data_IF_331415406470
#
_entry.id   IF_331415406470
#
_cell.length_a   1.000
_cell.length_b   1.000
_cell.length_c   1.000
_cell.angle_alpha   90.00
_cell.angle_beta   90.00
_cell.angle_gamma   90.00
#
_symmetry.space_group_name_H-M   'P 1'
#
loop_
_entity.id
_entity.type
_entity.pdbx_description
1 polymer ?
#
# COMPACT_ATOMS: atom_id res chain seq x y z
N UNK A 1 15.25 -18.84 -15.21
CA UNK A 1 14.90 -19.27 -13.73
C UNK A 1 14.24 -18.05 -13.55
N UNK A 2 12.56 -18.24 -13.89
CA UNK A 2 11.78 -16.94 -12.77
C UNK A 2 10.55 -18.07 -12.39
N UNK A 3 10.47 -19.19 -12.26
CA UNK A 3 9.01 -19.75 -12.36
C UNK A 3 8.88 -20.13 -11.06
N UNK A 4 9.74 -20.34 -9.47
CA UNK A 4 9.35 -20.60 -8.42
C UNK A 4 8.97 -19.87 -7.60
N UNK A 5 9.21 -18.78 -7.65
CA UNK A 5 9.06 -17.51 -6.88
C UNK A 5 7.62 -16.62 -6.97
N UNK A 6 6.82 -16.41 -8.43
CA UNK A 6 5.43 -16.13 -8.51
C UNK A 6 5.73 -14.42 -8.68
N UNK A 7 6.68 -14.17 -9.00
CA UNK A 7 7.30 -12.90 -9.15
C UNK A 7 7.09 -12.20 -10.82
N UNK A 8 6.16 -10.86 -10.68
CA UNK A 8 6.39 -10.62 -11.97
C UNK A 8 6.97 -9.29 -11.93
N UNK A 9 7.55 -8.82 -13.16
CA UNK A 9 8.43 -7.80 -13.70
C UNK A 9 7.86 -6.21 -12.60
N UNK A 10 7.89 -5.74 -11.45
CA UNK A 10 7.46 -4.76 -11.07
C UNK A 10 7.20 -5.10 -9.94
N UNK A 11 7.35 -5.69 -9.18
CA UNK A 11 6.16 -6.63 -7.97
C UNK A 11 7.23 -6.20 -6.89
N UNK A 12 6.72 -5.28 -5.84
CA UNK A 12 7.72 -4.94 -4.68
C UNK A 12 7.95 -6.00 -3.95
N UNK A 13 8.98 -6.24 -3.33
CA UNK A 13 9.01 -7.17 -2.20
C UNK A 13 10.22 -6.89 -1.14
N UNK A 14 9.86 -8.15 0.06
CA UNK A 14 10.20 -7.58 0.87
C UNK A 14 11.52 -8.43 1.02
N UNK A 15 12.53 -7.53 1.88
CA UNK A 15 14.20 -8.13 1.39
C UNK A 15 14.76 -8.98 3.05
N UNK A 16 14.53 -9.59 3.91
CA UNK A 16 15.34 -9.47 5.24
C UNK A 16 16.63 -10.30 4.96
N UNK A 17 17.79 -9.71 5.73
CA UNK A 17 19.32 -10.98 5.92
C UNK A 17 18.98 -11.46 7.24
N UNK A 18 19.32 -13.01 6.97
CA UNK A 18 19.21 -13.42 8.57
C UNK A 18 20.46 -14.15 7.92
N UNK A 19 21.55 -13.76 8.68
CA UNK A 19 23.32 -14.38 8.73
C UNK A 19 23.47 -14.15 7.45
N UNK A 20 23.95 -15.26 7.08
CA UNK A 20 24.62 -15.68 5.83
C UNK A 20 23.78 -15.77 4.61
N UNK A 21 22.14 -16.05 4.76
CA UNK A 21 20.87 -16.12 3.81
C UNK A 21 20.42 -14.60 3.64
N UNK A 22 19.76 -14.61 2.81
CA UNK A 22 18.63 -13.75 2.13
C UNK A 22 17.59 -14.03 1.44
N UNK A 23 16.58 -13.60 2.32
CA UNK A 23 14.83 -13.99 2.28
C UNK A 23 14.18 -12.99 1.72
N UNK A 24 13.81 -12.96 0.04
CA UNK A 24 13.01 -12.72 -0.59
C UNK A 24 11.31 -12.88 -0.17
N UNK A 25 10.97 -12.09 -0.43
CA UNK A 25 9.12 -12.45 -0.23
C UNK A 25 8.80 -11.41 -1.20
N UNK A 26 7.20 -11.57 -2.00
CA UNK A 26 6.16 -10.93 -2.61
C UNK A 26 5.92 -10.08 -1.50
N UNK A 27 5.62 -8.83 -1.42
CA UNK A 27 4.91 -7.93 -1.21
C UNK A 27 3.49 -7.72 -1.57
N UNK A 28 2.64 -8.42 -1.49
CA UNK A 28 1.13 -8.44 -1.38
C UNK A 28 0.84 -6.58 -1.69
N UNK A 29 0.50 -6.26 -2.60
CA UNK A 29 -0.30 -4.73 -3.17
C UNK A 29 -1.39 -4.63 -1.65
N UNK A 30 -0.91 -3.57 -0.91
CA UNK A 30 -1.89 -3.18 -0.38
C UNK A 30 -3.73 -2.90 -0.88
N UNK A 31 -3.60 -2.33 -2.23
CA UNK A 31 -4.95 -2.15 -2.35
C UNK A 31 -5.27 -3.64 -2.55
N UNK A 32 -4.76 -4.96 -3.17
CA UNK A 32 -5.57 -6.27 -2.85
C UNK A 32 -6.17 -6.19 -1.50
N UNK A 33 -5.12 -5.79 -0.67
CA UNK A 33 -5.95 -6.70 0.62
C UNK A 33 -6.66 -5.47 0.99
N UNK A 34 -6.99 -4.52 0.54
CA UNK A 34 -8.80 -3.37 0.94
C UNK A 34 -9.38 -3.71 -0.20
N UNK A 35 -9.36 -4.33 -1.61
CA UNK A 35 -9.69 -4.44 -2.86
C UNK A 35 -11.31 -4.89 -2.37
N UNK A 36 -12.18 -3.86 -2.17
CA UNK A 36 -14.07 -4.49 -1.64
C UNK A 36 -14.08 -4.41 -0.46
N UNK A 37 -13.07 -3.92 0.51
CA UNK A 37 -13.06 -4.00 1.85
C UNK A 37 -14.08 -2.94 2.06
N UNK A 38 -14.09 -1.88 1.42
CA UNK A 38 -14.87 -1.08 1.82
C UNK A 38 -15.99 -0.76 0.74
N UNK A 39 -16.99 -0.32 1.17
CA UNK A 39 -18.24 -0.01 0.37
C UNK A 39 -18.51 1.62 0.38
N UNK A 40 -18.07 2.46 -0.41
CA UNK A 40 -18.33 3.80 -0.37
C UNK A 40 -19.37 4.02 -1.33
N UNK A 41 -20.61 4.70 -0.55
CA UNK A 41 -22.02 4.90 -0.70
C UNK A 41 -21.68 6.39 -1.64
N UNK A 42 -20.90 6.87 -1.33
CA UNK A 42 -21.48 8.62 -2.15
C UNK A 42 -19.57 8.98 -1.93
N UNK A 43 -19.23 8.91 -3.19
CA UNK A 43 -17.55 9.12 -3.70
C UNK A 43 -18.02 10.93 -3.76
N UNK A 44 -16.58 11.02 -3.49
CA UNK A 44 -16.58 12.73 -3.52
C UNK A 44 -16.27 13.09 -4.62
N UNK A 45 -16.37 14.12 -5.56
CA UNK A 45 -16.57 14.79 -6.80
C UNK A 45 -15.22 14.68 -7.53
N UNK A 46 -13.96 15.03 -6.39
CA UNK A 46 -12.93 15.69 -6.42
C UNK A 46 -11.94 14.83 -5.40
N UNK A 47 -11.23 13.38 -5.58
CA UNK A 47 -10.50 12.73 -4.49
C UNK A 47 -9.38 13.28 -4.31
N UNK A 48 -8.65 13.96 -5.21
CA UNK A 48 -7.60 14.40 -5.12
C UNK A 48 -7.69 15.63 -3.95
N UNK A 49 -8.95 16.70 -4.32
CA UNK A 49 -9.01 18.24 -3.33
C UNK A 49 -9.80 17.34 -1.56
N UNK A 50 -10.31 16.61 -1.74
CA UNK A 50 -10.82 15.50 -0.68
C UNK A 50 -9.96 14.84 0.41
N UNK A 51 -8.84 14.24 -0.39
CA UNK A 51 -7.42 13.82 0.58
C UNK A 51 -6.66 15.16 1.06
N UNK A 52 -6.58 15.98 0.13
CA UNK A 52 -5.84 17.43 0.58
C UNK A 52 -6.07 17.93 2.42
N UNK A 53 -7.59 18.16 1.86
CA UNK A 53 -8.20 18.92 3.07
C UNK A 53 -8.42 17.90 4.33
N UNK A 54 -9.14 16.50 3.68
CA UNK A 54 -8.82 15.28 5.27
C UNK A 54 -7.00 15.80 5.95
N UNK A 55 -5.80 15.79 4.65
CA UNK A 55 -4.61 15.67 5.11
C UNK A 55 -4.22 17.21 6.08
N UNK A 56 -4.57 18.08 5.70
CA UNK A 56 -4.03 19.17 6.45
C UNK A 56 -5.13 19.10 8.02
N UNK A 57 -6.58 19.01 7.83
CA UNK A 57 -6.96 18.83 9.00
C UNK A 57 -6.66 17.94 10.06
N UNK A 58 -5.83 16.84 9.55
CA UNK A 58 -5.12 15.74 10.74
C UNK A 58 -4.16 16.48 10.96
N UNK A 59 -3.06 17.06 10.28
CA UNK A 59 -2.16 17.91 10.74
C UNK A 59 -2.38 18.93 11.79
N UNK A 60 -3.56 19.35 11.68
CA UNK A 60 -4.23 20.80 12.68
C UNK A 60 -4.03 19.78 13.65
N UNK A 61 -5.18 19.19 13.98
CA UNK A 61 -5.71 18.41 15.33
C UNK A 61 -4.40 17.93 15.80
N UNK A 62 -3.13 17.17 15.34
CA UNK A 62 -2.04 16.55 15.40
C UNK A 62 -0.72 17.72 16.36
N UNK A 63 -1.17 18.96 15.74
CA UNK A 63 0.04 20.11 16.14
C UNK A 63 -0.95 20.80 17.13
N UNK A 64 -2.14 20.34 18.06
CA UNK A 64 -3.04 20.85 19.17
C UNK A 64 -2.44 20.05 20.22
#
# INVERSE_FOLDING_TARGET
MRVEAGLKKGTSVKVEARGKSILVKPLEPVAEKYFGAFKVVNWPDDLNNFIEEVMKEWWKQKAM
#
